data_IF_350352783596
#
_entry.id   IF_350352783596
#
_cell.length_a   1.000
_cell.length_b   1.000
_cell.length_c   1.000
_cell.angle_alpha   90.00
_cell.angle_beta   90.00
_cell.angle_gamma   90.00
#
_symmetry.space_group_name_H-M   'P 1'
#
loop_
_entity.id
_entity.type
_entity.pdbx_description
1 polymer ?
#
# COMPACT_ATOMS: atom_id res chain seq x y z
N UNK A 1 -3.34 -0.44 1.04
CA UNK A 1 -2.19 0.42 1.09
C UNK A 1 -1.90 1.49 -0.20
N UNK A 2 -1.30 2.56 0.13
CA UNK A 2 -0.94 3.45 -1.13
C UNK A 2 0.26 2.69 -2.31
N UNK A 3 0.14 3.55 -3.33
CA UNK A 3 1.39 2.95 -4.40
C UNK A 3 2.24 3.47 -4.17
N UNK A 4 2.76 5.06 -4.66
CA UNK A 4 3.78 6.27 -4.64
C UNK A 4 4.02 6.16 -3.36
N UNK A 5 5.55 6.18 -3.11
CA UNK A 5 5.88 6.44 -1.40
C UNK A 5 5.52 5.14 -0.82
N UNK A 6 4.95 4.44 -1.70
CA UNK A 6 5.03 3.04 -0.32
C UNK A 6 5.39 1.54 -1.15
N UNK A 7 4.98 1.81 -2.42
CA UNK A 7 5.57 0.65 -3.21
C UNK A 7 6.45 0.80 -4.55
N UNK A 8 6.45 1.87 -4.24
CA UNK A 8 7.27 2.85 -4.84
C UNK A 8 8.16 3.71 -4.14
N UNK A 9 9.41 3.97 -4.78
CA UNK A 9 10.14 5.04 -3.95
C UNK A 9 9.81 6.96 -4.00
N UNK A 10 8.45 6.61 -4.34
CA UNK A 10 7.93 8.27 -4.38
C UNK A 10 8.19 8.71 -5.69
N UNK A 11 8.90 8.19 -6.65
CA UNK A 11 9.56 9.28 -7.79
C UNK A 11 8.34 8.52 -9.16
N UNK A 12 8.86 9.71 -10.43
CA UNK A 12 7.70 8.91 -11.33
C UNK A 12 9.16 9.85 -12.48
N UNK A 13 9.30 8.89 -13.02
CA UNK A 13 10.46 9.08 -14.50
C UNK A 13 9.09 9.39 -15.75
N UNK A 14 9.06 10.63 -16.45
CA UNK A 14 8.34 10.90 -17.42
C UNK A 14 9.27 11.26 -18.12
N UNK A 15 9.21 10.50 -19.82
CA UNK A 15 10.01 10.75 -21.14
C UNK A 15 9.21 11.94 -21.62
N UNK A 16 9.95 12.75 -22.65
CA UNK A 16 9.64 13.46 -23.00
C UNK A 16 8.30 13.33 -24.46
N UNK A 17 7.72 12.14 -24.48
CA UNK A 17 7.06 11.69 -25.50
C UNK A 17 5.81 11.49 -24.59
N UNK A 18 6.07 11.88 -22.68
CA UNK A 18 5.58 11.45 -21.95
C UNK A 18 4.83 10.20 -21.42
N UNK A 19 5.70 8.86 -21.93
CA UNK A 19 5.77 8.16 -21.23
C UNK A 19 6.28 8.12 -19.47
N UNK A 20 5.03 7.35 -18.72
CA UNK A 20 5.44 7.33 -17.34
C UNK A 20 6.42 5.76 -17.10
N UNK A 21 7.15 5.89 -16.24
CA UNK A 21 7.90 4.84 -15.78
C UNK A 21 7.74 4.45 -14.11
N UNK A 22 7.61 3.55 -13.29
CA UNK A 22 7.60 3.28 -11.98
C UNK A 22 8.54 2.14 -11.60
N UNK A 23 9.29 1.97 -10.74
CA UNK A 23 10.20 1.06 -10.14
C UNK A 23 9.39 0.50 -9.20
N UNK A 24 9.09 -0.72 -9.32
CA UNK A 24 8.96 -1.71 -8.07
C UNK A 24 9.67 -2.78 -7.72
N UNK A 25 9.51 -2.95 -6.52
CA UNK A 25 10.20 -4.04 -5.97
C UNK A 25 10.04 -5.19 -6.23
N UNK A 26 10.72 -6.44 -6.42
CA UNK A 26 10.22 -7.37 -6.61
C UNK A 26 10.28 -7.86 -5.01
N UNK A 27 11.24 -7.66 -3.79
CA UNK A 27 10.73 -7.99 -2.85
C UNK A 27 9.90 -7.75 -2.12
N UNK A 28 9.17 -6.73 -2.52
CA UNK A 28 7.51 -6.35 -2.28
C UNK A 28 6.60 -6.49 -2.43
N UNK A 29 7.01 -7.21 -4.02
CA UNK A 29 5.78 -7.68 -5.26
C UNK A 29 5.72 -9.41 -4.13
N UNK A 30 6.32 -10.32 -3.98
CA UNK A 30 6.89 -11.80 -3.48
C UNK A 30 6.22 -11.68 -1.93
N UNK A 31 6.19 -10.59 -1.14
CA UNK A 31 5.63 -10.18 0.45
C UNK A 31 4.21 -10.08 -0.54
N UNK A 32 3.56 -9.32 -0.91
CA UNK A 32 1.68 -9.58 -1.86
C UNK A 32 1.40 -11.07 -2.00
N UNK A 33 2.32 -11.46 -3.24
CA UNK A 33 2.24 -12.55 -3.35
C UNK A 33 1.90 -14.16 -1.85
N UNK A 34 2.77 -13.64 -1.24
CA UNK A 34 2.99 -14.48 0.22
C UNK A 34 1.75 -14.67 1.12
N UNK A 35 1.24 -13.05 1.09
CA UNK A 35 -0.11 -12.61 1.87
C UNK A 35 -1.27 -13.12 1.18
N UNK A 36 -1.20 -13.31 -0.03
CA UNK A 36 -2.37 -13.49 -1.34
C UNK A 36 -2.47 -15.50 -1.11
N UNK A 37 -1.68 -16.18 -1.23
CA UNK A 37 -0.85 -17.41 -0.70
C UNK A 37 -1.67 -17.65 1.10
N UNK A 38 -1.31 -17.00 1.62
CA UNK A 38 -1.65 -17.21 3.50
C UNK A 38 -3.23 -16.77 3.15
N UNK A 39 -4.53 -16.47 2.09
CA UNK A 39 -5.67 -16.09 2.47
C UNK A 39 -5.85 -14.51 2.76
N UNK A 40 -4.99 -13.60 2.75
CA UNK A 40 -5.17 -12.46 3.00
C UNK A 40 -5.67 -11.60 1.66
N UNK A 41 -6.30 -10.51 1.69
CA UNK A 41 -7.37 -9.86 0.81
C UNK A 41 -5.71 -8.46 0.54
N UNK A 42 -5.42 -8.38 -0.58
CA UNK A 42 -4.53 -7.06 -0.83
C UNK A 42 -5.17 -6.26 -1.99
N UNK A 43 -5.16 -5.12 -1.38
CA UNK A 43 -5.92 -4.01 -1.88
C UNK A 43 -4.98 -2.56 -2.08
N UNK A 44 -4.94 -2.10 -3.67
CA UNK A 44 -3.99 -0.53 -3.63
C UNK A 44 -5.16 0.55 -3.88
N UNK A 45 -4.79 1.94 -3.15
CA UNK A 45 -5.55 2.99 -3.25
C UNK A 45 -4.98 3.45 -3.63
N UNK A 46 -4.61 4.07 -4.96
CA UNK A 46 -3.12 5.69 -5.72
C UNK A 46 -4.47 6.74 -5.74
N UNK A 47 -3.70 7.74 -5.27
CA UNK A 47 -4.39 9.07 -5.97
C UNK A 47 -4.21 9.44 -7.07
N UNK A 48 -3.39 8.72 -7.80
CA UNK A 48 -3.00 9.18 -9.83
C UNK A 48 -3.12 7.92 -9.76
N UNK A 49 -3.97 8.02 -10.88
CA UNK A 49 -4.08 6.76 -12.23
C UNK A 49 -3.00 6.70 -13.02
N UNK A 50 -2.09 5.47 -13.23
CA UNK A 50 -0.65 5.07 -13.63
C UNK A 50 -1.09 3.76 -14.44
N UNK A 51 -1.09 3.31 -16.16
CA UNK A 51 -0.99 2.30 -16.37
C UNK A 51 0.37 0.94 -15.86
N UNK A 52 1.71 2.08 -15.76
CA UNK A 52 2.28 1.20 -14.91
C UNK A 52 2.19 0.44 -13.42
N UNK A 53 1.07 0.93 -12.64
CA UNK A 53 0.71 0.62 -11.68
C UNK A 53 -0.71 -0.38 -11.49
N UNK A 54 -1.34 -0.23 -13.16
CA UNK A 54 -2.13 -1.77 -13.44
C UNK A 54 -1.82 -2.67 -13.73
N UNK A 55 -0.48 -2.25 -14.77
CA UNK A 55 0.10 -3.36 -14.95
C UNK A 55 0.85 -3.95 -13.69
N UNK A 56 1.17 -3.63 -13.13
CA UNK A 56 1.95 -4.18 -11.42
C UNK A 56 0.98 -4.78 -10.98
N UNK A 57 -0.26 -4.48 -10.87
CA UNK A 57 -1.17 -4.80 -9.92
C UNK A 57 -1.73 -5.80 -10.39
N UNK A 58 -1.95 -6.11 -11.74
CA UNK A 58 -2.46 -7.35 -12.72
C UNK A 58 -1.11 -8.65 -12.39
N UNK A 59 0.20 -8.15 -13.06
CA UNK A 59 1.37 -8.99 -12.36
C UNK A 59 0.69 -9.75 -11.29
N UNK A 60 0.80 -8.84 -10.23
CA UNK A 60 0.63 -9.57 -8.85
C UNK A 60 -0.65 -10.06 -8.65
N UNK A 61 -1.60 -10.16 -9.57
CA UNK A 61 -2.94 -10.49 -9.22
C UNK A 61 -3.57 -9.70 -8.07
N UNK A 62 -3.16 -8.61 -7.91
CA UNK A 62 -4.32 -7.71 -6.99
C UNK A 62 -5.51 -7.25 -7.06
N UNK A 63 -5.95 -8.06 -6.27
CA UNK A 63 -8.05 -7.99 -6.53
C UNK A 63 -8.50 -6.62 -6.36
N UNK A 64 -7.93 -5.89 -6.19
CA UNK A 64 -8.65 -4.80 -5.81
C UNK A 64 -7.38 -2.98 -6.29
N UNK A 65 -7.95 -3.00 -7.28
CA UNK A 65 -6.99 -1.76 -7.44
C UNK A 65 -7.90 -0.47 -7.64
N UNK A 66 -7.99 0.81 -7.04
CA UNK A 66 -8.48 1.96 -6.78
C UNK A 66 -7.84 2.98 -7.46
N UNK A 67 -7.69 3.88 -8.44
CA UNK A 67 -6.69 4.22 -8.47
C UNK A 67 -7.42 6.14 -8.74
N UNK A 68 -7.06 7.21 -8.87
CA UNK A 68 -7.45 8.84 -9.10
C UNK A 68 -8.42 8.82 -7.84
N UNK A 69 -7.94 8.23 -6.39
CA UNK A 69 -8.75 8.76 -5.10
C UNK A 69 -7.85 8.83 -4.37
N UNK A 70 -8.34 10.54 -3.94
CA UNK A 70 -7.54 11.60 -3.25
C UNK A 70 -8.15 10.88 -1.59
N UNK A 71 -9.46 10.88 -1.27
CA UNK A 71 -10.00 10.47 -0.26
C UNK A 71 -9.70 9.24 -0.16
N UNK A 72 -8.90 9.22 0.84
CA UNK A 72 -8.36 7.12 0.84
C UNK A 72 -9.17 6.71 2.13
N UNK A 73 -9.37 7.65 3.02
CA UNK A 73 -9.91 6.94 4.04
C UNK A 73 -11.50 6.60 3.54
N UNK A 74 -12.06 7.33 2.73
CA UNK A 74 -13.82 7.17 2.22
C UNK A 74 -13.35 5.81 0.99
N UNK A 75 -12.51 5.97 0.24
CA UNK A 75 -12.54 4.41 -0.68
C UNK A 75 -11.82 2.92 0.45
N UNK A 76 -11.12 3.16 1.83
CA UNK A 76 -10.79 2.24 2.43
C UNK A 76 -12.01 1.51 3.07
N UNK A 77 -12.90 2.72 3.82
CA UNK A 77 -14.18 2.17 4.37
C UNK A 77 -15.41 1.73 3.12
N UNK A 78 -15.54 1.98 2.08
CA UNK A 78 -15.98 1.87 1.10
C UNK A 78 -15.93 0.34 0.88
N UNK A 79 -14.68 0.30 0.33
CA UNK A 79 -14.24 -1.55 -0.10
C UNK A 79 -14.07 -2.34 1.48
N UNK A 80 -14.31 -1.77 2.64
CA UNK A 80 -13.95 -2.57 3.62
C UNK A 80 -15.57 -2.95 4.05
N UNK A 81 -16.74 -2.07 3.97
CA UNK A 81 -17.74 -2.45 4.20
C UNK A 81 -18.25 -3.63 2.42
N UNK A 82 -18.17 -3.66 1.50
CA UNK A 82 -18.15 -4.54 0.48
C UNK A 82 -17.49 -5.56 1.09
N UNK A 83 -16.29 -5.85 1.48
CA UNK A 83 -16.02 -7.18 1.52
C UNK A 83 -16.28 -7.98 3.19
N UNK A 84 -16.69 -6.80 3.83
CA UNK A 84 -17.75 -7.11 5.09
C UNK A 84 -16.82 -7.14 6.88
N UNK A 85 -15.15 -6.54 5.96
CA UNK A 85 -13.95 -6.47 7.15
C UNK A 85 -14.40 -5.04 7.98
N UNK A 86 -13.99 -5.21 9.33
CA UNK A 86 -14.39 -4.22 10.31
C UNK A 86 -12.39 -3.70 10.39
N UNK A 87 -12.85 -2.39 10.46
CA UNK A 87 -11.08 -1.52 10.73
C UNK A 87 -9.97 -2.31 11.65
N UNK A 88 -10.45 -3.42 12.53
CA UNK A 88 -9.72 -4.28 13.14
C UNK A 88 -9.30 -5.18 12.63
N UNK A 89 -9.46 -5.41 11.20
CA UNK A 89 -9.29 -6.86 10.55
C UNK A 89 -8.21 -5.96 9.37
N UNK A 90 -7.91 -4.86 8.92
CA UNK A 90 -7.49 -3.99 8.22
C UNK A 90 -5.49 -3.39 8.52
N UNK A 91 -4.67 -3.92 7.86
CA UNK A 91 -3.41 -3.24 7.82
C UNK A 91 -3.63 -2.04 6.54
N UNK A 92 -2.98 -0.61 6.75
CA UNK A 92 -3.19 0.58 5.61
C UNK A 92 -1.98 0.68 6.14
N UNK A 93 -1.27 1.09 4.78
CA UNK A 93 0.28 1.73 4.78
C UNK A 93 0.24 2.51 3.54
N UNK A 94 0.42 4.00 4.04
CA UNK A 94 0.46 5.43 3.63
C UNK A 94 1.50 6.15 3.52
N UNK A 95 2.05 6.96 2.87
CA UNK A 95 2.99 8.07 3.01
C UNK A 95 3.35 9.41 3.23
N UNK A 96 1.68 10.03 2.79
CA UNK A 96 1.55 11.18 2.21
C UNK A 96 0.47 11.73 3.78
N UNK A 97 0.23 12.90 3.61
CA UNK A 97 -0.81 13.65 4.76
C UNK A 97 -2.61 13.37 4.62
N UNK A 98 -2.43 12.98 2.85
CA UNK A 98 -3.62 12.55 2.30
C UNK A 98 -4.06 10.69 3.28
N UNK A 99 -2.82 10.09 3.34
CA UNK A 99 -3.52 8.54 4.09
C UNK A 99 -3.01 8.67 5.35
N UNK A 100 -2.73 9.39 6.25
CA UNK A 100 -2.92 9.75 7.71
C UNK A 100 -4.62 9.20 8.21
N UNK A 101 -5.63 9.92 7.85
CA UNK A 101 -6.79 9.54 8.46
C UNK A 101 -6.83 8.18 8.45
N UNK A 102 -6.55 7.35 6.86
CA UNK A 102 -6.66 5.96 6.42
C UNK A 102 -5.67 5.02 7.72
N UNK A 103 -4.50 5.81 8.08
CA UNK A 103 -3.12 4.92 8.70
C UNK A 103 -3.99 4.88 10.18
N UNK A 104 -4.81 5.85 10.60
CA UNK A 104 -5.26 6.41 11.95
C UNK A 104 -6.60 5.48 12.00
N UNK A 105 -7.31 4.78 11.10
CA UNK A 105 -8.53 4.29 11.02
C UNK A 105 -8.25 2.84 11.28
N UNK A 106 -7.12 2.58 10.21
CA UNK A 106 -6.94 0.99 10.30
C UNK A 106 -6.63 0.36 11.48
N UNK A 107 -6.47 -1.16 12.10
CA UNK A 107 -6.57 -1.91 13.11
C UNK A 107 -5.09 -1.95 13.17
N UNK A 108 -3.79 -1.64 11.92
CA UNK A 108 -2.58 -1.82 11.87
C UNK A 108 -2.38 -0.37 11.00
N UNK A 109 -2.06 0.55 11.29
CA UNK A 109 -1.63 2.02 10.54
C UNK A 109 -0.17 1.33 10.37
N UNK A 110 0.12 1.79 8.96
CA UNK A 110 1.76 2.12 8.66
C UNK A 110 2.30 3.04 8.20
N UNK A 111 3.40 3.44 8.31
CA UNK A 111 4.31 4.12 7.59
C UNK A 111 5.46 4.42 7.06
N UNK A 112 5.93 4.28 5.51
CA UNK A 112 7.47 4.25 5.27
C UNK A 112 8.36 5.18 6.47
N UNK A 113 9.48 5.09 6.36
CA UNK A 113 10.90 5.76 7.41
C UNK A 113 10.52 6.96 6.50
N UNK A 114 10.62 7.25 5.30
CA UNK A 114 10.16 8.60 4.84
C UNK A 114 9.18 9.08 4.07
N UNK A 115 8.07 8.80 4.76
CA UNK A 115 6.72 8.90 5.26
C UNK A 115 6.70 10.81 5.17
N UNK A 116 5.49 11.47 5.23
CA UNK A 116 5.39 12.87 5.61
C UNK A 116 5.13 12.22 7.39
N UNK A 117 5.39 13.91 7.99
CA UNK A 117 5.39 14.01 9.16
C UNK A 117 4.04 13.48 9.74
N UNK A 118 2.85 14.10 9.20
CA UNK A 118 1.40 13.34 9.54
C UNK A 118 1.32 11.84 9.42
N UNK A 119 1.67 11.33 8.37
CA UNK A 119 1.77 10.23 8.01
C UNK A 119 2.69 9.15 9.16
N UNK A 120 3.81 9.32 9.74
CA UNK A 120 4.52 9.01 10.30
C UNK A 120 3.74 8.96 11.67
N UNK A 121 3.44 10.12 12.22
CA UNK A 121 2.70 10.30 13.93
C UNK A 121 1.45 9.36 13.83
N UNK A 122 0.14 9.21 12.98
CA UNK A 122 -0.68 8.12 12.66
C UNK A 122 -0.26 6.90 12.38
N UNK A 123 0.78 6.66 12.41
CA UNK A 123 1.52 5.20 12.18
C UNK A 123 1.62 4.48 13.28
N UNK A 124 1.44 3.12 13.45
CA UNK A 124 1.77 2.28 14.70
C UNK A 124 2.91 1.37 14.45
N UNK A 125 2.89 1.24 13.03
CA UNK A 125 4.43 0.67 12.41
C UNK A 125 5.32 1.29 11.30
N UNK A 126 6.22 1.13 11.43
CA UNK A 126 7.18 2.18 10.64
C UNK A 126 8.14 0.40 10.39
N UNK A 127 8.24 0.31 8.67
CA UNK A 127 9.44 -0.76 8.83
C UNK A 127 10.74 -0.16 8.64
N UNK A 128 11.84 -0.93 8.76
CA UNK A 128 13.21 -0.25 8.56
C UNK A 128 13.92 -0.45 7.28
N UNK A 129 13.30 -1.40 6.47
CA UNK A 129 13.64 -0.33 5.19
C UNK A 129 12.71 0.25 4.33
N UNK A 130 13.73 1.02 3.60
CA UNK A 130 13.22 2.46 2.76
C UNK A 130 11.84 1.88 2.03
N UNK A 131 10.44 2.71 1.51
CA UNK A 131 9.30 2.34 0.33
C UNK A 131 10.17 2.13 -1.03
N UNK A 132 9.79 1.13 -1.69
CA UNK A 132 9.71 0.36 -3.38
C UNK A 132 11.11 -0.84 -3.02
N UNK A 133 12.38 -0.13 -1.43
CA UNK A 133 13.04 -1.30 -1.07
C UNK A 133 12.76 -2.50 -0.24
N UNK A 134 11.73 -2.90 -0.05
CA UNK A 134 11.33 -3.74 0.80
C UNK A 134 10.27 -3.73 1.77
N UNK A 135 10.08 -1.93 2.23
CA UNK A 135 9.18 -1.80 3.27
C UNK A 135 7.90 -2.32 3.15
N UNK A 136 7.10 -2.69 2.17
CA UNK A 136 5.95 -3.73 2.16
C UNK A 136 6.57 -5.08 2.45
N UNK A 137 7.49 -5.53 1.89
CA UNK A 137 7.60 -6.73 2.42
C UNK A 137 8.52 -7.07 3.40
N UNK A 138 8.20 -6.20 4.52
CA UNK A 138 8.50 -6.27 5.80
C UNK A 138 7.36 -6.31 6.90
N UNK A 139 6.20 -5.68 6.04
CA UNK A 139 4.97 -5.62 6.50
C UNK A 139 4.40 -6.67 6.62
N UNK A 140 4.08 -7.48 5.56
CA UNK A 140 3.94 -8.56 4.65
C UNK A 140 4.37 -10.09 5.76
N UNK A 141 5.63 -9.58 6.18
CA UNK A 141 5.88 -10.60 6.91
C UNK A 141 5.77 -10.49 8.75
N UNK A 142 5.41 -9.57 9.11
CA UNK A 142 5.02 -9.42 10.36
C UNK A 142 3.34 -9.73 10.42
N UNK A 143 2.97 -9.18 9.60
CA UNK A 143 1.45 -10.23 9.08
C UNK A 143 1.54 -11.13 9.94
N UNK A 144 2.04 -12.16 8.23
CA UNK A 144 2.43 -13.65 8.35
C UNK A 144 2.24 -14.40 9.82
N UNK A 145 3.59 -13.57 10.42
CA UNK A 145 3.64 -14.36 11.79
C UNK A 145 3.06 -13.98 12.60
N UNK A 146 2.11 -13.33 12.49
CA UNK A 146 1.01 -13.17 13.59
C UNK A 146 0.09 -13.91 13.22
N UNK A 147 -0.62 -14.64 12.53
CA UNK A 147 -1.13 -15.76 12.04
C UNK A 147 -1.35 -17.10 12.36
N UNK A 148 0.20 -17.27 12.40
CA UNK A 148 0.85 -18.75 13.01
C UNK A 148 0.69 -19.30 11.70
N UNK A 149 1.04 -20.74 12.25
CA UNK A 149 1.45 -21.90 11.14
C UNK A 149 -0.17 -22.27 10.85
#
# INVERSE_FOLDING_TARGET
MDVDGVLTDGTVAISSDGVETKNFSILDGMGLVRLHQAGVIVAWISGRASEATTRRATELRVPHLIQGRTDKLVALQELATQLGFSAAQICYMGDDDIDAPAITWAGIGAAPTAAMPTALQAARYTPARPAGHGAVREICEQILAQRGP
#
